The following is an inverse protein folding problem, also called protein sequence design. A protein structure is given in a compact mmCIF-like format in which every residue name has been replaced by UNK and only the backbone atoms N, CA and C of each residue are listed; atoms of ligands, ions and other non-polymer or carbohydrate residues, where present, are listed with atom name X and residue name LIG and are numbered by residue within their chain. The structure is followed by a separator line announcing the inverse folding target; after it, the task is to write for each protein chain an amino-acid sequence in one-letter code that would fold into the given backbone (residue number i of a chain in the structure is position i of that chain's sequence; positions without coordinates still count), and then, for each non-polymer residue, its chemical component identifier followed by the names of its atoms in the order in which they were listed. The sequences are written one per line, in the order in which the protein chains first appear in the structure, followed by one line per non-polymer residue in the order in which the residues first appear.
data_IF_735551364467
#
_entry.id   IF_735551364467
#
_cell.length_a   1.000
_cell.length_b   1.000
_cell.length_c   1.000
_cell.angle_alpha   90.00
_cell.angle_beta   90.00
_cell.angle_gamma   90.00
#
_symmetry.space_group_name_H-M   'P 1'
#
loop_
_entity.id
_entity.type
_entity.pdbx_description
1 polymer ?
#
# COMPACT_ATOMS: atom_id res chain seq x y z
N UNK A 1 6.28 -28.72 3.06
CA UNK A 1 5.30 -27.74 4.49
C UNK A 1 5.83 -26.39 3.80
N UNK A 2 4.75 -25.69 3.91
CA UNK A 2 4.11 -24.02 3.25
C UNK A 2 4.82 -23.59 5.01
N UNK A 3 6.01 -22.71 4.56
CA UNK A 3 6.53 -21.76 5.29
C UNK A 3 6.63 -20.48 4.49
N UNK A 4 6.07 -19.07 4.90
CA UNK A 4 6.42 -17.79 4.36
C UNK A 4 7.15 -17.09 5.28
N UNK A 5 7.34 -17.58 6.27
CA UNK A 5 8.06 -16.99 7.39
C UNK A 5 9.68 -16.83 6.97
N UNK A 6 10.30 -15.49 6.94
CA UNK A 6 11.28 -15.02 6.83
C UNK A 6 12.27 -14.36 7.74
N UNK A 7 13.43 -14.83 8.28
CA UNK A 7 14.21 -13.76 8.61
C UNK A 7 14.94 -13.09 8.40
N UNK A 8 15.03 -12.60 7.46
CA UNK A 8 15.45 -11.46 6.70
C UNK A 8 14.87 -10.28 5.87
N UNK A 9 15.00 -9.14 6.29
CA UNK A 9 14.08 -7.78 5.19
C UNK A 9 14.74 -7.98 3.99
N UNK A 10 16.04 -7.95 3.90
CA UNK A 10 17.32 -7.78 2.70
C UNK A 10 16.69 -8.99 2.04
N UNK A 11 16.35 -10.05 2.33
CA UNK A 11 15.81 -11.70 1.49
C UNK A 11 14.48 -11.09 0.22
N UNK A 12 13.60 -10.86 1.52
CA UNK A 12 12.34 -10.67 0.67
C UNK A 12 12.27 -8.96 -0.03
N UNK A 13 13.03 -8.27 0.27
CA UNK A 13 13.06 -6.97 -0.80
C UNK A 13 13.77 -6.98 -1.72
N UNK A 14 14.89 -8.26 -2.15
CA UNK A 14 16.14 -8.51 -2.76
C UNK A 14 15.17 -8.67 -4.59
N UNK A 15 13.88 -9.11 -4.52
CA UNK A 15 13.04 -9.21 -5.65
C UNK A 15 12.23 -8.16 -6.26
N UNK A 16 12.30 -7.00 -5.33
CA UNK A 16 11.90 -5.54 -6.03
C UNK A 16 13.00 -5.20 -6.97
N UNK A 17 12.48 -4.44 -8.10
CA UNK A 17 13.34 -3.93 -8.79
C UNK A 17 13.07 -2.64 -9.57
N UNK A 18 14.05 -1.67 -10.22
CA UNK A 18 13.69 -0.62 -10.59
C UNK A 18 12.28 -0.58 -11.12
N UNK A 19 11.85 0.44 -11.19
CA UNK A 19 10.14 0.98 -11.91
C UNK A 19 8.90 0.00 -11.30
N UNK A 20 9.36 -0.89 -10.35
CA UNK A 20 7.95 -1.40 -9.96
C UNK A 20 6.87 -0.49 -9.42
N UNK A 21 5.71 -1.30 -9.50
CA UNK A 21 4.88 -0.43 -8.51
C UNK A 21 4.68 -1.05 -7.17
N UNK A 22 4.28 -0.46 -6.46
CA UNK A 22 3.85 -0.84 -4.72
C UNK A 22 3.26 -0.09 -4.02
N UNK A 23 2.35 -1.21 -3.54
CA UNK A 23 1.38 -0.58 -2.37
C UNK A 23 2.17 -0.54 -1.10
N UNK A 24 1.82 0.66 -0.92
CA UNK A 24 2.86 0.72 0.49
C UNK A 24 1.00 0.86 2.02
N UNK A 25 0.92 0.04 2.92
CA UNK A 25 0.07 0.48 3.88
C UNK A 25 0.29 1.59 5.01
N UNK A 26 -1.01 1.84 5.17
CA UNK A 26 -1.29 3.05 6.20
C UNK A 26 -1.87 3.87 5.97
N UNK A 27 -2.15 4.88 6.87
CA UNK A 27 -3.08 5.85 7.53
C UNK A 27 -2.34 6.94 8.23
N UNK A 28 -1.77 7.97 7.73
CA UNK A 28 -0.95 8.88 8.26
C UNK A 28 0.46 8.04 8.20
N UNK A 29 0.77 7.69 9.85
CA UNK A 29 1.52 6.73 10.42
C UNK A 29 1.30 5.44 11.00
N UNK A 30 0.18 5.07 11.19
CA UNK A 30 -0.58 4.24 11.83
C UNK A 30 -0.65 3.08 10.62
N UNK A 31 -0.48 1.90 11.27
CA UNK A 31 0.10 0.84 9.88
C UNK A 31 0.81 1.08 9.24
N UNK A 32 1.93 1.78 8.91
CA UNK A 32 2.79 1.89 7.52
C UNK A 32 3.82 0.78 7.77
N UNK A 33 4.51 0.64 7.08
CA UNK A 33 5.37 -0.50 7.08
C UNK A 33 6.93 0.18 7.57
N UNK A 34 7.46 0.45 8.19
CA UNK A 34 8.42 1.31 8.30
C UNK A 34 9.73 0.49 7.97
N UNK A 35 10.06 -0.41 8.83
CA UNK A 35 10.66 -1.51 8.34
C UNK A 35 11.39 -2.08 7.23
N UNK A 36 10.53 -2.03 6.06
CA UNK A 36 10.14 -2.84 4.78
C UNK A 36 10.74 -0.69 3.95
N UNK A 37 9.99 0.00 4.16
CA UNK A 37 10.23 0.66 3.65
C UNK A 37 11.88 1.13 4.13
N UNK A 38 12.59 1.38 5.12
CA UNK A 38 13.84 1.62 5.23
C UNK A 38 14.64 0.36 4.28
N UNK A 39 14.40 -0.61 4.52
CA UNK A 39 15.03 -1.85 3.80
C UNK A 39 15.11 -1.60 2.12
N UNK A 40 13.87 -0.89 1.67
CA UNK A 40 13.71 -0.32 0.68
C UNK A 40 15.03 0.55 -0.04
N UNK A 41 15.23 1.42 0.92
CA UNK A 41 15.92 2.60 0.91
C UNK A 41 17.41 2.01 0.76
N UNK A 42 17.65 0.80 1.37
CA UNK A 42 19.29 -0.11 1.53
C UNK A 42 19.32 -0.49 0.44
N UNK A 43 18.46 -1.10 -0.03
CA UNK A 43 18.19 -1.98 -1.51
C UNK A 43 18.47 -1.04 -2.67
N UNK A 44 18.39 0.68 -2.76
CA UNK A 44 19.00 1.47 -3.49
C UNK A 44 17.70 1.55 -4.67
N UNK A 45 16.75 0.37 -4.93
CA UNK A 45 15.88 0.69 -5.86
C UNK A 45 15.93 2.05 -6.31
N UNK A 46 15.36 2.17 -7.51
CA UNK A 46 14.66 3.52 -8.15
C UNK A 46 13.56 3.50 -9.25
N UNK A 47 12.75 4.48 -9.32
CA UNK A 47 11.78 4.75 -10.15
C UNK A 47 10.68 4.13 -10.31
N UNK A 48 10.61 4.22 -8.44
CA UNK A 48 9.49 3.30 -7.71
C UNK A 48 8.18 4.13 -8.36
N UNK A 49 6.76 3.63 -8.98
CA UNK A 49 5.54 4.17 -8.36
C UNK A 49 5.04 3.55 -7.03
N UNK A 50 4.18 4.68 -6.24
CA UNK A 50 4.35 4.36 -4.84
C UNK A 50 2.72 4.77 -4.92
N UNK A 51 1.60 3.75 -4.00
CA UNK A 51 0.31 3.74 -4.36
C UNK A 51 -0.02 3.77 -2.76
N UNK A 52 -0.46 4.70 -2.39
CA UNK A 52 -0.58 5.16 -0.81
C UNK A 52 -1.48 6.21 0.01
N UNK A 53 -1.89 5.78 1.08
CA UNK A 53 -2.63 7.15 1.23
C UNK A 53 -2.35 8.27 0.86
N UNK A 54 -1.53 8.30 1.85
CA UNK A 54 -0.89 10.13 1.29
C UNK A 54 0.11 9.78 1.27
N UNK A 55 1.18 11.31 1.11
CA UNK A 55 2.79 11.24 0.50
C UNK A 55 3.86 10.97 1.46
N UNK A 56 3.50 11.00 2.66
CA UNK A 56 4.58 10.68 3.97
C UNK A 56 4.24 11.71 4.59
N UNK A 57 4.93 12.06 5.75
CA UNK A 57 5.01 13.24 6.44
C UNK A 57 6.40 13.50 7.16
N UNK A 58 6.59 14.28 7.57
CA UNK A 58 8.24 14.75 8.33
C UNK A 58 9.22 14.26 7.39
N UNK A 59 9.93 13.16 8.29
CA UNK A 59 11.40 12.93 7.38
C UNK A 59 11.20 10.99 7.96
N UNK A 60 9.88 10.73 8.28
CA UNK A 60 9.72 9.19 8.54
C UNK A 60 9.23 8.18 7.41
N UNK A 61 9.16 6.96 7.39
CA UNK A 61 8.59 6.22 6.37
C UNK A 61 8.78 6.88 5.00
N UNK A 62 7.55 6.76 4.28
CA UNK A 62 7.40 6.99 3.18
C UNK A 62 8.19 8.63 2.91
N UNK A 63 8.40 9.24 3.49
CA UNK A 63 8.75 10.81 3.00
C UNK A 63 10.65 10.52 3.22
N UNK A 64 11.10 9.32 3.71
CA UNK A 64 12.60 9.55 3.82
C UNK A 64 12.79 8.30 2.53
N UNK A 65 11.78 7.29 1.97
CA UNK A 65 11.74 6.74 0.90
C UNK A 65 11.57 7.99 -0.20
N UNK A 66 10.79 9.00 -0.42
CA UNK A 66 10.83 10.49 -1.34
C UNK A 66 12.23 10.83 -1.32
N UNK A 67 12.64 11.06 -0.09
CA UNK A 67 14.16 11.98 0.27
C UNK A 67 15.43 11.16 -0.28
N UNK A 68 15.59 9.86 -0.12
CA UNK A 68 16.34 8.57 -0.92
C UNK A 68 16.69 8.92 -2.79
N UNK A 69 15.64 9.75 -2.88
CA UNK A 69 15.48 9.35 -4.70
C UNK A 69 14.51 8.56 -5.03
N UNK A 70 14.05 7.42 -4.41
CA UNK A 70 14.05 6.09 -5.07
C UNK A 70 12.77 6.11 -5.84
N UNK A 71 11.73 7.36 -5.48
CA UNK A 71 9.83 7.64 -6.23
C UNK A 71 9.93 8.46 -7.28
N UNK A 72 9.64 7.80 -8.30
CA UNK A 72 9.43 8.81 -9.89
C UNK A 72 8.06 9.10 -9.48
N UNK A 73 6.86 8.13 -9.20
CA UNK A 73 5.47 9.08 -9.23
C UNK A 73 4.71 7.93 -7.82
N UNK A 74 3.94 8.83 -7.25
CA UNK A 74 2.97 9.05 -5.93
C UNK A 74 1.48 8.68 -6.63
N UNK A 75 0.72 8.03 -6.56
CA UNK A 75 -0.39 7.59 -6.48
C UNK A 75 -1.58 7.69 -4.78
N UNK A 76 -2.29 8.92 -4.79
CA UNK A 76 -2.28 8.56 -3.43
C UNK A 76 -3.70 9.87 -3.57
N UNK A 77 -4.36 9.97 -2.10
CA UNK A 77 -5.79 10.43 -1.87
C UNK A 77 -5.63 12.00 -1.22
N UNK A 78 -4.06 11.81 -0.12
CA UNK A 78 -4.03 13.19 0.68
C UNK A 78 -3.01 13.54 0.57
N UNK A 79 -2.42 14.20 -0.66
CA UNK A 79 -0.31 14.24 -0.51
C UNK A 79 0.07 15.02 0.15
N UNK A 80 -0.55 16.12 0.63
CA UNK A 80 -0.32 17.26 1.48
C UNK A 80 -0.85 17.31 3.21
N UNK A 81 0.01 16.89 3.91
CA UNK A 81 -0.51 17.13 5.45
C UNK A 81 0.46 18.40 5.79
N UNK A 82 0.03 19.16 6.88
CA UNK A 82 0.92 20.52 7.23
C UNK A 82 2.40 19.92 7.47
N UNK A 83 3.14 18.81 7.46
CA UNK A 83 4.44 18.55 7.25
C UNK A 83 4.97 17.34 6.53
N UNK A 84 4.16 17.73 5.74
CA UNK A 84 4.44 16.95 4.35
C UNK A 84 5.34 18.19 3.15
N UNK A 85 6.57 18.19 3.71
CA UNK A 85 7.91 19.35 3.45
C UNK A 85 8.50 18.02 2.26
N UNK A 86 8.90 17.00 2.31
CA UNK A 86 9.42 16.66 1.88
C UNK A 86 8.87 16.28 0.41
N UNK A 87 7.40 16.03 0.26
CA UNK A 87 6.73 15.31 -0.71
C UNK A 87 6.95 17.00 -1.77
N UNK A 88 6.18 18.22 -1.02
CA UNK A 88 5.87 19.66 -1.63
C UNK A 88 7.81 20.14 -2.28
N UNK A 89 8.31 19.77 -1.62
CA UNK A 89 9.58 20.13 -2.17
C UNK A 89 9.76 19.78 -4.09
N UNK A 90 10.24 18.06 -3.66
CA UNK A 90 10.34 17.52 -5.11
C UNK A 90 9.58 17.13 -5.84
N UNK A 91 7.69 17.79 -5.61
CA UNK A 91 6.95 17.95 -6.47
C UNK A 91 7.15 19.08 -7.01
N UNK A 92 7.44 20.20 -6.47
CA UNK A 92 7.39 21.51 -6.87
C UNK A 92 8.75 21.45 -8.33
N UNK A 93 9.87 21.12 -7.19
CA UNK A 93 11.34 20.91 -8.09
C UNK A 93 10.63 19.86 -9.51
N UNK A 94 9.22 19.11 -9.56
CA UNK A 94 8.86 18.07 -10.62
C UNK A 94 9.93 17.05 -10.84
N UNK A 95 10.66 16.25 -9.58
CA UNK A 95 11.09 15.32 -9.44
C UNK A 95 10.32 14.22 -8.79
N UNK A 96 8.72 14.30 -8.88
CA UNK A 96 8.03 13.28 -8.52
C UNK A 96 6.42 13.71 -9.18
N UNK A 97 6.15 12.55 -9.67
CA UNK A 97 4.62 12.57 -10.12
C UNK A 97 3.51 12.40 -9.05
N UNK A 98 2.86 13.11 -9.48
CA UNK A 98 1.73 13.05 -8.63
C UNK A 98 0.07 12.57 -9.65
N UNK A 99 -0.55 11.51 -9.18
CA UNK A 99 -1.86 11.53 -9.37
C UNK A 99 -2.52 11.71 -7.84
N UNK A 100 -3.70 12.37 -8.07
CA UNK A 100 -4.52 12.21 -6.75
C UNK A 100 -6.05 12.10 -6.91
N UNK A 101 -6.12 10.50 -6.43
CA UNK A 101 -7.52 9.80 -6.48
C UNK A 101 -7.94 10.23 -5.07
N UNK A 102 -9.67 9.96 -4.92
CA UNK A 102 -10.27 10.26 -3.95
C UNK A 102 -10.30 8.99 -3.25
N UNK A 103 -9.56 8.88 -2.16
CA UNK A 103 -9.57 8.18 -1.18
C UNK A 103 -10.67 6.76 -1.19
N UNK A 104 -12.02 7.56 -1.14
CA UNK A 104 -13.02 6.23 -2.03
C UNK A 104 -12.58 5.13 -2.75
N UNK A 105 -12.60 6.36 -4.30
CA UNK A 105 -11.83 5.75 -5.49
C UNK A 105 -10.45 5.04 -5.56
N UNK A 106 -9.78 5.35 -4.36
CA UNK A 106 -8.49 4.74 -3.98
C UNK A 106 -8.69 3.13 -3.42
N UNK A 107 -9.67 3.18 -2.92
CA UNK A 107 -9.88 1.93 -2.01
C UNK A 107 -10.50 1.04 -2.98
N UNK A 108 -11.83 1.83 -3.76
CA UNK A 108 -12.45 0.80 -4.47
C UNK A 108 -11.34 0.33 -5.56
N UNK A 109 -10.08 0.93 -6.52
CA UNK A 109 -9.71 0.59 -7.77
C UNK A 109 -8.50 -0.26 -6.76
N UNK A 110 -8.17 -0.37 -5.60
CA UNK A 110 -7.54 -1.44 -5.01
C UNK A 110 -8.33 -2.44 -4.45
N UNK A 111 -9.06 -2.73 -4.52
CA UNK A 111 -10.00 -3.58 -4.23
C UNK A 111 -10.80 -4.09 -4.97
N UNK A 112 -11.01 -3.25 -6.21
CA UNK A 112 -11.12 -4.03 -7.66
C UNK A 112 -10.06 -5.12 -7.87
N UNK A 113 -8.91 -4.41 -8.13
CA UNK A 113 -8.00 -5.30 -8.90
C UNK A 113 -7.57 -6.71 -8.04
N UNK A 114 -7.75 -6.63 -6.66
CA UNK A 114 -7.22 -8.23 -5.54
C UNK A 114 -9.07 -8.93 -5.63
N UNK A 115 -9.86 -8.30 -6.38
CA UNK A 115 -11.07 -8.98 -7.02
C UNK A 115 -11.20 -9.85 -8.33
N UNK A 116 -10.41 -9.13 -9.35
CA UNK A 116 -10.29 -9.58 -10.40
C UNK A 116 -11.09 -8.79 -11.20
N UNK A 117 -11.82 -7.68 -10.66
CA UNK A 117 -12.91 -6.60 -11.35
C UNK A 117 -12.17 -5.82 -12.54
N UNK A 118 -12.81 -5.81 -13.80
CA UNK A 118 -11.93 -4.78 -15.13
C UNK A 118 -12.07 -3.19 -14.51
N UNK A 119 -13.35 -2.98 -14.51
CA UNK A 119 -13.19 -1.82 -13.76
C UNK A 119 -14.20 -1.49 -13.02
N UNK A 120 -14.45 -0.15 -12.09
CA UNK A 120 -15.97 -0.02 -11.46
C UNK A 120 -16.51 1.34 -11.41
N UNK A 121 -17.32 1.33 -11.45
CA UNK A 121 -18.28 2.68 -11.50
C UNK A 121 -18.44 3.83 -10.06
N UNK A 122 -18.09 4.56 -10.16
CA UNK A 122 -18.28 5.42 -8.72
C UNK A 122 -18.59 7.07 -8.90
N UNK A 123 -19.73 7.38 -8.16
CA UNK A 123 -20.47 8.43 -8.21
C UNK A 123 -18.98 9.87 -7.18
N UNK A 124 -18.14 9.47 -6.80
CA UNK A 124 -17.15 10.23 -6.21
C UNK A 124 -16.18 10.55 -7.57
N UNK A 125 -16.14 12.17 -7.63
CA UNK A 125 -14.92 12.67 -8.97
C UNK A 125 -16.39 13.04 -10.04
N UNK A 126 -17.16 13.16 -10.15
CA UNK A 126 -18.28 12.85 -11.16
C UNK A 126 -18.48 14.69 -11.61
N UNK A 127 -18.58 15.29 -12.45
CA UNK A 127 -18.32 17.11 -12.29
C UNK A 127 -17.13 17.57 -12.30
N UNK A 128 -16.00 17.11 -11.84
CA UNK A 128 -14.76 17.44 -11.46
C UNK A 128 -13.60 16.92 -12.56
N UNK A 129 -12.75 17.90 -12.25
CA UNK A 129 -11.68 17.69 -13.07
C UNK A 129 -10.73 16.70 -13.45
N UNK A 130 -11.52 15.07 -12.08
CA UNK A 130 -11.14 14.12 -11.71
C UNK A 130 -11.63 13.08 -13.16
N UNK A 131 -12.87 13.61 -13.81
CA UNK A 131 -13.56 12.68 -14.19
C UNK A 131 -13.70 13.05 -15.59
N UNK A 132 -12.32 14.05 -16.17
CA UNK A 132 -12.01 14.32 -17.26
C UNK A 132 -11.37 13.49 -18.06
N UNK A 133 -11.79 12.98 -19.33
CA UNK A 133 -11.57 11.54 -20.13
C UNK A 133 -11.60 10.34 -20.03
N UNK A 134 -12.38 9.98 -18.76
CA UNK A 134 -13.23 9.28 -17.90
C UNK A 134 -14.29 8.87 -18.48
N UNK A 135 -15.44 7.31 -18.77
CA UNK A 135 -16.46 7.45 -19.20
C UNK A 135 -17.23 7.89 -18.00
N UNK A 136 -18.64 8.19 -18.29
CA UNK A 136 -19.12 8.56 -17.01
C UNK A 136 -20.61 8.21 -17.61
N UNK A 137 -21.60 7.60 -16.51
CA UNK A 137 -22.83 6.50 -16.85
C UNK A 137 -24.01 6.97 -15.83
N UNK A 138 -24.94 7.39 -16.48
CA UNK A 138 -26.00 8.01 -15.24
C UNK A 138 -26.52 6.26 -14.94
N UNK A 139 -26.83 6.20 -13.46
CA UNK A 139 -27.12 4.48 -13.29
C UNK A 139 -28.25 4.91 -12.11
N UNK A 140 -29.88 4.84 -12.10
CA UNK A 140 -30.42 4.85 -10.99
C UNK A 140 -30.83 6.37 -10.68
N UNK A 141 -30.70 7.63 -12.39
CA UNK A 141 -30.79 8.50 -11.99
C UNK A 141 -29.83 9.19 -11.27
N UNK A 142 -28.69 8.71 -10.96
CA UNK A 142 -27.44 9.39 -10.27
C UNK A 142 -25.79 8.64 -11.74
N UNK A 143 -25.35 10.12 -11.12
CA UNK A 143 -24.04 9.97 -12.34
C UNK A 143 -22.92 9.02 -11.65
N UNK A 144 -21.89 8.40 -12.32
CA UNK A 144 -21.54 7.81 -12.36
C UNK A 144 -19.64 7.96 -12.71
N UNK A 145 -18.66 7.48 -12.72
CA UNK A 145 -16.93 7.97 -12.95
C UNK A 145 -16.68 6.48 -13.16
N UNK A 146 -16.62 5.97 -14.51
CA UNK A 146 -15.59 4.86 -14.91
C UNK A 146 -13.97 5.06 -14.22
N UNK A 147 -13.50 3.73 -13.52
CA UNK A 147 -12.28 3.98 -12.32
C UNK A 147 -11.75 2.40 -13.06
N UNK A 148 -10.24 2.51 -13.08
CA UNK A 148 -10.25 1.40 -13.47
C UNK A 148 -9.55 1.21 -12.15
N UNK A 149 -8.95 -0.71 -11.99
CA UNK A 149 -8.19 -0.93 -10.79
C UNK A 149 -6.99 -0.71 -10.94
N UNK A 150 -6.06 -0.49 -9.50
CA UNK A 150 -5.00 -0.69 -9.39
C UNK A 150 -3.93 -1.77 -9.22
N UNK A 151 -3.17 -2.25 -9.85
CA UNK A 151 -2.74 -3.46 -9.70
C UNK A 151 -0.93 -2.75 -9.28
N UNK A 152 -0.29 -3.78 -8.29
CA UNK A 152 0.68 -3.52 -8.30
C UNK A 152 1.77 -4.96 -8.24
N UNK A 153 2.94 -4.70 -8.25
CA UNK A 153 3.81 -5.74 -8.61
C UNK A 153 3.87 -6.42 -7.03
N UNK A 154 4.59 -5.40 -5.80
CA UNK A 154 4.51 -5.44 -4.77
C UNK A 154 3.35 -4.89 -3.66
N UNK A 155 3.25 -5.54 -2.81
CA UNK A 155 2.59 -4.67 -1.32
C UNK A 155 3.26 -5.16 0.14
N UNK A 156 3.43 -3.75 0.53
CA UNK A 156 4.22 -3.94 1.67
C UNK A 156 3.15 -3.48 2.69
N UNK A 157 2.51 -3.82 3.65
CA UNK A 157 1.86 -3.99 4.88
C UNK A 157 2.13 -4.16 6.45
N UNK A 158 1.59 -3.77 7.58
CA UNK A 158 2.19 -3.81 8.51
C UNK A 158 0.82 -4.65 9.12
N UNK A 159 0.91 -5.62 10.03
CA UNK A 159 0.19 -6.67 10.36
C UNK A 159 0.99 -6.72 12.04
N UNK A 160 -0.03 -6.72 12.90
CA UNK A 160 0.55 -7.29 14.58
C UNK A 160 0.80 -8.44 14.63
N UNK A 161 -0.05 -9.69 14.18
CA UNK A 161 0.65 -10.85 14.17
C UNK A 161 0.48 -11.42 13.24
N UNK A 162 1.08 -12.55 12.51
CA UNK A 162 0.80 -13.35 11.24
C UNK A 162 1.58 -14.71 11.49
N UNK A 163 1.00 -16.35 10.94
CA UNK A 163 1.65 -17.47 11.12
C UNK A 163 2.19 -17.63 9.82
N UNK A 164 3.07 -18.91 9.86
CA UNK A 164 3.82 -19.32 8.63
C UNK A 164 3.26 -19.35 7.74
N UNK A 165 2.03 -19.74 7.80
CA UNK A 165 0.92 -19.13 6.25
C UNK A 165 0.72 -18.37 5.58
N UNK A 166 1.19 -17.27 6.33
CA UNK A 166 0.63 -16.05 6.00
C UNK A 166 -0.78 -15.32 6.34
N UNK A 167 -1.36 -16.10 7.47
CA UNK A 167 -2.30 -15.48 8.26
C UNK A 167 -2.23 -14.42 9.06
N UNK A 168 -3.01 -12.92 8.63
CA UNK A 168 -2.47 -12.15 9.42
C UNK A 168 -3.64 -11.13 10.24
N UNK A 169 -3.84 -11.02 11.41
CA UNK A 169 -4.46 -9.84 12.53
C UNK A 169 -3.66 -8.60 12.28
N UNK A 170 -4.73 -7.68 12.64
CA UNK A 170 -4.34 -6.39 12.76
C UNK A 170 -4.56 -5.98 14.06
N UNK A 171 -4.08 -4.83 14.15
CA UNK A 171 -4.32 -4.17 15.50
C UNK A 171 -4.91 -2.95 15.50
N UNK A 172 -6.13 -2.83 15.94
CA UNK A 172 -6.78 -1.16 16.02
C UNK A 172 -6.85 -0.74 14.34
N UNK A 173 -6.66 0.86 14.64
CA UNK A 173 -6.76 1.36 13.16
C UNK A 173 -5.43 0.99 12.41
N UNK A 174 -4.18 0.88 12.66
CA UNK A 174 -3.41 -0.07 11.65
C UNK A 174 -3.83 -1.19 10.67
N UNK A 175 -4.59 -1.62 10.94
CA UNK A 175 -5.66 -2.16 9.55
C UNK A 175 -5.42 -1.66 8.50
N UNK A 176 -6.46 -0.38 7.96
CA UNK A 176 -6.58 0.23 7.26
C UNK A 176 -6.18 -0.46 5.82
N UNK A 177 -5.92 0.45 5.25
CA UNK A 177 -5.56 -0.36 3.86
C UNK A 177 -4.78 -1.53 3.57
N UNK A 178 -4.33 -2.47 4.28
CA UNK A 178 -3.58 -3.18 4.80
C UNK A 178 -4.29 -4.46 3.95
N UNK A 179 -5.54 -4.65 4.48
CA UNK A 179 -6.37 -5.97 3.57
C UNK A 179 -6.35 -5.86 2.46
N UNK A 180 -7.04 -4.65 1.98
CA UNK A 180 -6.87 -4.85 0.51
C UNK A 180 -5.70 -4.62 -0.68
N UNK A 181 -4.61 -4.13 0.31
CA UNK A 181 -3.53 -3.83 -0.67
C UNK A 181 -2.78 -5.07 -0.81
N UNK A 182 -2.79 -6.46 0.08
CA UNK A 182 -2.27 -7.48 0.15
C UNK A 182 -2.99 -8.36 -1.01
N UNK A 183 -4.18 -8.10 -0.89
CA UNK A 183 -5.23 -9.01 -2.17
C UNK A 183 -4.54 -8.53 -3.84
N UNK A 184 -4.13 -7.00 -3.96
CA UNK A 184 -3.89 -5.96 -4.87
C UNK A 184 -3.02 -6.17 -5.83
N UNK A 185 -1.93 -7.04 -5.29
CA UNK A 185 -0.39 -6.92 -5.73
C UNK A 185 0.29 -8.69 -6.15
N UNK A 186 0.97 -8.88 -6.75
CA UNK A 186 1.22 -9.84 -7.23
C UNK A 186 2.36 -10.51 -6.08
N UNK A 187 3.34 -9.67 -5.31
CA UNK A 187 3.47 -10.43 -3.81
C UNK A 187 3.33 -9.32 -3.00
N UNK A 188 3.22 -10.09 -1.94
CA UNK A 188 2.26 -9.09 -0.28
C UNK A 188 3.29 -9.47 0.57
N UNK A 189 4.31 -8.55 1.34
CA UNK A 189 4.96 -8.81 2.43
C UNK A 189 4.55 -8.36 3.70
N UNK A 190 4.63 -8.94 4.64
CA UNK A 190 3.98 -8.31 5.52
C UNK A 190 4.90 -8.30 6.55
N UNK A 191 5.19 -7.52 7.42
CA UNK A 191 5.71 -7.12 8.45
C UNK A 191 5.13 -6.82 9.75
N UNK A 192 5.39 -8.13 10.49
CA UNK A 192 4.52 -8.27 12.12
C UNK A 192 5.22 -8.51 13.20
N UNK A 193 4.63 -7.59 14.32
CA UNK A 193 5.33 -7.87 15.24
C UNK A 193 6.17 -9.30 16.00
N UNK A 194 4.62 -10.07 15.96
CA UNK A 194 5.06 -11.27 16.20
C UNK A 194 4.78 -12.46 15.24
N UNK A 195 5.50 -13.12 15.25
CA UNK A 195 5.00 -14.90 14.18
C UNK A 195 4.72 -15.62 15.29
N UNK A 196 3.50 -16.46 15.10
CA UNK A 196 3.06 -17.06 15.62
C UNK A 196 2.92 -18.60 15.35
N UNK A 197 2.82 -19.75 15.88
CA UNK A 197 2.62 -21.08 15.59
C UNK A 197 1.30 -21.07 15.28
N UNK A 198 1.34 -22.05 14.14
CA UNK A 198 0.04 -22.57 13.80
C UNK A 198 -1.34 -23.41 14.46
N UNK A 199 -2.21 -22.19 15.05
CA UNK A 199 -2.91 -22.24 15.28
C UNK A 199 -3.20 -21.58 16.57
N UNK A 200 -2.18 -20.86 16.99
CA UNK A 200 -1.73 -19.88 17.70
C UNK A 200 -2.53 -18.22 17.04
N UNK A 201 -3.12 -18.31 16.12
CA UNK A 201 -4.17 -17.18 15.86
C UNK A 201 -5.32 -17.86 16.09
N UNK A 202 -6.52 -17.28 16.49
CA UNK A 202 -8.02 -17.03 16.75
C UNK A 202 -8.72 -17.27 14.97
N UNK A 203 -9.03 -18.26 14.02
CA UNK A 203 -9.44 -17.93 13.17
C UNK A 203 -10.54 -17.51 12.54
N UNK A 204 -11.22 -16.82 13.54
CA UNK A 204 -12.65 -15.85 13.83
C UNK A 204 -11.91 -14.91 13.25
N UNK A 205 -10.76 -14.47 13.87
CA UNK A 205 -9.93 -12.85 13.72
C UNK A 205 -9.12 -12.58 12.83
N UNK A 206 -8.64 -14.03 12.02
CA UNK A 206 -7.90 -13.74 11.14
C UNK A 206 -8.61 -12.37 9.68
N UNK A 207 -8.21 -11.73 9.76
CA UNK A 207 -8.67 -10.57 8.65
C UNK A 207 -8.11 -10.78 7.02
N UNK A 208 -6.53 -11.02 7.01
CA UNK A 208 -6.16 -11.37 5.57
C UNK A 208 -5.63 -12.87 5.93
N UNK A 209 -6.80 -13.76 4.84
CA UNK A 209 -5.94 -14.85 4.72
C UNK A 209 -4.42 -14.91 3.84
N UNK A 210 -4.20 -16.08 4.57
CA UNK A 210 -2.46 -16.12 4.16
C UNK A 210 -2.20 -16.63 2.71
N UNK A 211 -3.79 -17.02 1.68
CA UNK A 211 -3.28 -17.06 0.17
C UNK A 211 -3.22 -15.62 -0.08
N UNK A 212 -3.27 -14.58 0.03
CA UNK A 212 -2.88 -13.38 -0.37
C UNK A 212 -1.76 -12.62 0.00
N UNK A 213 -0.53 -13.63 1.14
CA UNK A 213 0.65 -13.07 1.57
C UNK A 213 1.78 -13.86 0.94
N UNK A 214 2.60 -13.94 0.65
CA UNK A 214 3.54 -14.40 0.35
C UNK A 214 5.16 -14.53 1.32
N UNK A 215 5.49 -13.52 1.94
CA UNK A 215 6.18 -13.46 2.93
C UNK A 215 5.64 -12.75 4.36
N UNK A 216 6.40 -13.22 5.20
CA UNK A 216 5.97 -12.85 6.62
C UNK A 216 7.18 -12.47 7.19
N UNK A 217 7.42 -11.56 7.55
CA UNK A 217 8.84 -11.01 8.24
C UNK A 217 8.37 -10.50 9.66
N UNK A 218 9.04 -11.16 10.79
CA UNK A 218 9.13 -10.55 11.98
C UNK A 218 10.27 -9.28 11.93
N UNK A 219 9.05 -8.03 12.85
CA UNK A 219 10.52 -6.86 13.12
C UNK A 219 10.14 -6.91 14.46
N UNK A 220 10.84 -6.51 15.76
CA UNK A 220 11.02 -5.77 16.94
C UNK A 220 9.82 -4.65 16.55
N UNK A 221 9.16 -4.56 17.49
CA UNK A 221 8.09 -3.54 18.07
C UNK A 221 9.30 -2.22 18.39
N UNK A 222 9.17 -1.32 17.45
CA UNK A 222 10.04 -0.15 18.07
C UNK A 222 9.39 0.48 19.27
N UNK A 223 10.97 0.82 20.60
CA UNK A 223 10.88 1.06 21.35
C UNK A 223 10.30 2.08 22.03
#
# INVERSE_FOLDING_TARGET
MIDKSKSSLSEVLSQIKDGATILIGGFGTAGQPAELIDGLIELGVKSLTIVSNNAGNGDYGLAKLLKAGSVKKVICSFPRQSDSYVFDELYRAGKVELEVVPQGNLACRIQAAGMGLGAVFTPTGFGTLLAEGKETREIDGKDYVLEYPIKADFALIKAYKGDRWGNLVYRKSARNFGPIMAMAADVTIAQVSEVVELGGLDPEHIITPGIFVQHVVQVAPAQ
#
